data_IF_999480653885
#
_entry.id   IF_999480653885
#
_cell.length_a   1.000
_cell.length_b   1.000
_cell.length_c   1.000
_cell.angle_alpha   90.00
_cell.angle_beta   90.00
_cell.angle_gamma   90.00
#
_symmetry.space_group_name_H-M   'P 1'
#
loop_
_entity.id
_entity.type
_entity.pdbx_description
1 polymer ?
#
# COMPACT_ATOMS: atom_id res chain seq x y z
N UNK A 1 -12.68 9.80 -7.21
CA UNK A 1 -12.28 8.49 -7.41
C UNK A 1 -11.17 8.41 -8.80
N UNK A 2 -10.24 8.22 -8.54
CA UNK A 2 -8.76 8.71 -9.65
C UNK A 2 -8.05 7.62 -9.00
N UNK A 3 -7.60 6.76 -9.31
CA UNK A 3 -6.58 5.58 -8.90
C UNK A 3 -6.13 6.03 -10.13
N UNK A 4 -4.83 6.51 -10.40
CA UNK A 4 -3.89 6.49 -11.35
C UNK A 4 -3.33 5.06 -11.71
N UNK A 5 -3.97 4.22 -12.73
CA UNK A 5 -3.37 3.38 -13.28
C UNK A 5 -1.97 4.03 -13.87
N UNK A 6 -0.90 3.82 -13.79
CA UNK A 6 0.43 3.73 -14.21
C UNK A 6 0.45 2.57 -15.11
N UNK A 7 0.10 2.78 -16.17
CA UNK A 7 0.77 1.75 -17.32
C UNK A 7 1.93 2.37 -17.81
N UNK A 8 3.43 2.11 -17.50
CA UNK A 8 5.02 2.02 -18.06
C UNK A 8 4.36 2.17 -19.33
N UNK A 9 4.69 3.07 -19.96
CA UNK A 9 4.65 2.95 -21.76
C UNK A 9 3.69 3.79 -22.05
N UNK A 10 2.95 4.90 -22.16
CA UNK A 10 2.17 6.16 -22.91
C UNK A 10 3.00 6.58 -24.56
N UNK A 11 3.41 6.05 -25.40
CA UNK A 11 3.39 5.92 -26.40
C UNK A 11 2.37 4.94 -27.37
N UNK A 12 1.45 5.26 -28.08
CA UNK A 12 0.38 4.80 -28.58
C UNK A 12 1.52 3.79 -30.07
N UNK A 13 1.72 2.88 -29.90
CA UNK A 13 2.28 2.09 -31.22
C UNK A 13 0.87 1.14 -31.62
N UNK A 14 0.92 1.99 -32.84
CA UNK A 14 -0.32 0.77 -33.90
C UNK A 14 -0.12 -0.73 -33.67
N UNK A 15 -1.49 -1.09 -33.37
CA UNK A 15 -0.82 -2.71 -33.45
C UNK A 15 -0.96 -3.53 -32.00
N UNK A 16 -0.77 -2.49 -30.74
CA UNK A 16 -0.94 -3.03 -29.09
C UNK A 16 -2.59 -3.40 -28.99
N UNK A 17 -2.99 -4.24 -28.42
CA UNK A 17 -4.54 -4.74 -27.77
C UNK A 17 -4.14 -4.17 -26.56
N UNK A 18 -4.82 -3.72 -25.36
CA UNK A 18 -4.34 -3.00 -24.24
C UNK A 18 -4.48 -4.31 -23.02
N UNK A 19 -5.63 -5.18 -23.91
CA UNK A 19 -5.87 -6.69 -22.91
C UNK A 19 -4.22 -7.40 -22.71
N UNK A 20 -3.06 -7.21 -23.90
CA UNK A 20 -2.24 -8.06 -23.72
C UNK A 20 -1.04 -7.46 -23.01
N UNK A 21 -1.11 -6.49 -22.00
CA UNK A 21 0.08 -6.25 -21.55
C UNK A 21 -0.28 -5.97 -20.12
N UNK A 22 0.81 -6.39 -19.65
CA UNK A 22 0.81 -7.07 -18.10
C UNK A 22 0.84 -5.42 -16.84
N UNK A 23 0.05 -5.54 -16.07
CA UNK A 23 -0.08 -4.17 -15.65
C UNK A 23 0.12 -4.07 -13.98
N UNK A 24 0.93 -3.12 -13.60
CA UNK A 24 0.82 -3.38 -11.65
C UNK A 24 -0.23 -1.94 -12.25
N UNK A 25 -1.09 -2.18 -10.40
CA UNK A 25 -1.56 -1.02 -9.79
C UNK A 25 -1.36 -0.99 -8.80
N UNK A 26 -0.95 0.85 -8.82
CA UNK A 26 -0.58 1.90 -7.58
C UNK A 26 -1.68 1.97 -7.23
N UNK A 27 -2.22 2.17 -5.83
CA UNK A 27 -3.23 2.51 -4.59
C UNK A 27 -2.83 3.65 -3.81
N UNK A 28 -3.36 4.70 -3.17
CA UNK A 28 -3.22 5.67 -2.35
C UNK A 28 -4.32 5.58 -1.18
N UNK A 29 -4.67 5.53 -0.10
CA UNK A 29 -5.64 5.27 0.94
C UNK A 29 -6.49 6.63 1.41
N UNK A 30 -7.24 7.52 0.32
CA UNK A 30 -8.02 8.39 0.29
C UNK A 30 -9.49 7.67 -0.02
N UNK A 31 -10.34 8.38 0.97
CA UNK A 31 -11.44 8.05 0.48
C UNK A 31 -12.66 9.09 1.31
N UNK A 32 -13.05 10.15 0.75
CA UNK A 32 -14.74 10.63 1.06
C UNK A 32 -15.27 10.15 2.54
N UNK A 33 -15.19 8.79 1.54
CA UNK A 33 -16.60 8.11 2.69
C UNK A 33 -15.76 7.45 3.87
N UNK A 34 -14.44 7.90 4.14
CA UNK A 34 -14.12 6.91 4.94
C UNK A 34 -13.01 8.21 5.71
N UNK A 35 -12.88 8.52 7.05
CA UNK A 35 -12.08 9.07 7.82
C UNK A 35 -11.63 11.07 7.59
N UNK A 36 -12.97 11.32 6.84
CA UNK A 36 -13.15 13.08 6.11
C UNK A 36 -12.49 12.76 5.21
N UNK A 37 -11.62 11.95 4.31
CA UNK A 37 -11.41 11.59 3.12
C UNK A 37 -9.69 11.68 3.11
N UNK A 38 -9.17 11.88 4.65
CA UNK A 38 -7.78 11.52 5.41
C UNK A 38 -7.08 10.29 4.56
N UNK A 39 -5.99 10.13 4.99
CA UNK A 39 -5.55 9.13 4.85
C UNK A 39 -5.81 8.29 5.53
N UNK A 40 -6.36 6.53 5.33
CA UNK A 40 -6.94 5.97 5.77
C UNK A 40 -6.23 5.38 7.17
N UNK A 41 -6.69 5.47 8.28
CA UNK A 41 -5.79 4.50 9.59
C UNK A 41 -7.11 4.73 10.82
N UNK A 42 -8.39 4.61 10.72
CA UNK A 42 -9.60 3.58 11.55
C UNK A 42 -9.41 2.15 10.84
N UNK A 43 -9.97 1.06 11.46
CA UNK A 43 -9.93 -0.05 11.00
C UNK A 43 -11.06 -0.36 9.84
N UNK A 44 -12.50 0.47 9.64
CA UNK A 44 -13.07 0.26 9.12
C UNK A 44 -12.81 0.76 7.89
N UNK A 45 -11.57 1.59 7.51
CA UNK A 45 -10.76 2.75 6.63
C UNK A 45 -10.18 1.87 5.82
N UNK A 46 -9.31 1.17 6.96
CA UNK A 46 -8.19 0.01 6.50
C UNK A 46 -8.84 -1.10 6.05
N UNK A 47 -9.41 -1.35 6.32
CA UNK A 47 -10.79 -2.57 5.83
C UNK A 47 -11.54 -2.07 4.42
N UNK A 48 -11.80 -0.98 3.90
CA UNK A 48 -11.99 -0.88 2.82
C UNK A 48 -11.07 -0.67 2.04
N UNK A 49 -9.86 0.14 2.39
CA UNK A 49 -8.93 0.16 1.33
C UNK A 49 -8.42 -1.49 0.86
N UNK A 50 -8.66 -2.07 1.86
CA UNK A 50 -8.06 -3.75 1.21
C UNK A 50 -9.00 -4.41 0.65
N UNK A 51 -10.42 -4.58 1.01
CA UNK A 51 -11.38 -4.64 -0.04
C UNK A 51 -11.71 -3.99 -1.64
N UNK A 52 -11.07 -2.30 -1.54
CA UNK A 52 -10.83 -1.75 -2.68
C UNK A 52 -10.13 -2.36 -3.61
N UNK A 53 -8.74 -2.20 -3.52
CA UNK A 53 -7.71 -3.30 -3.77
C UNK A 53 -8.18 -4.66 -4.62
N UNK A 54 -8.78 -5.68 -3.79
CA UNK A 54 -9.46 -6.92 -4.27
C UNK A 54 -10.25 -6.95 -5.43
N UNK A 55 -11.02 -5.73 -4.77
CA UNK A 55 -12.08 -5.82 -5.80
C UNK A 55 -11.25 -4.87 -7.39
N UNK A 56 -10.76 -4.52 -7.44
CA UNK A 56 -9.97 -3.86 -8.50
C UNK A 56 -9.43 -4.77 -9.45
N UNK A 57 -8.33 -5.81 -8.58
CA UNK A 57 -7.52 -7.02 -9.24
C UNK A 57 -8.69 -8.23 -10.05
N UNK A 58 -9.74 -8.10 -9.38
CA UNK A 58 -10.82 -8.99 -9.56
C UNK A 58 -11.29 -8.31 -11.11
N UNK A 59 -11.32 -7.08 -11.38
CA UNK A 59 -11.88 -6.38 -12.84
C UNK A 59 -11.33 -6.20 -13.37
N UNK A 60 -9.66 -6.55 -13.38
CA UNK A 60 -8.54 -5.87 -14.40
C UNK A 60 -7.84 -7.38 -14.71
N UNK A 61 -8.02 -8.46 -15.18
CA UNK A 61 -7.27 -9.47 -14.55
C UNK A 61 -5.69 -9.66 -14.90
N UNK A 62 -5.23 -8.22 -16.14
CA UNK A 62 -3.89 -8.45 -16.21
C UNK A 62 -3.18 -7.53 -15.54
N UNK A 63 -3.96 -6.84 -14.23
CA UNK A 63 -3.29 -6.80 -12.83
C UNK A 63 -2.38 -7.75 -12.53
N UNK A 64 -0.76 -7.57 -12.36
CA UNK A 64 0.43 -8.58 -12.02
C UNK A 64 1.02 -8.42 -10.64
N UNK A 65 0.88 -6.44 -10.80
CA UNK A 65 0.88 -6.50 -8.84
C UNK A 65 0.26 -5.03 -8.72
N UNK A 66 0.51 -5.18 -7.19
CA UNK A 66 0.18 -4.10 -6.46
C UNK A 66 0.50 -3.30 -5.51
N UNK A 67 1.28 -2.15 -5.72
CA UNK A 67 1.68 -0.93 -5.45
C UNK A 67 0.94 -0.62 -4.09
N UNK A 68 1.27 -0.13 -3.00
CA UNK A 68 0.40 -0.04 -1.49
C UNK A 68 1.41 1.40 -1.24
N UNK A 69 0.15 2.35 -1.28
CA UNK A 69 1.21 3.88 -1.17
C UNK A 69 1.93 4.65 -1.80
N UNK A 70 1.97 5.57 -1.33
CA UNK A 70 3.34 6.39 -1.76
C UNK A 70 3.94 7.64 -0.89
N UNK A 71 5.47 7.44 -1.13
CA UNK A 71 6.24 8.35 0.02
C UNK A 71 5.58 8.54 0.96
N UNK A 72 5.39 7.10 1.96
CA UNK A 72 4.58 7.74 3.36
C UNK A 72 5.81 7.91 4.47
N UNK A 73 7.45 7.96 4.55
CA UNK A 73 8.19 8.60 5.29
C UNK A 73 8.14 10.05 5.07
N UNK A 74 7.24 10.54 3.68
CA UNK A 74 6.88 12.05 3.82
C UNK A 74 6.14 12.96 4.38
N UNK A 75 5.63 14.04 4.18
CA UNK A 75 4.35 14.50 4.46
C UNK A 75 3.49 14.72 3.84
N UNK A 76 3.89 14.42 2.14
CA UNK A 76 3.49 15.35 1.18
C UNK A 76 1.94 14.43 0.73
N UNK A 77 2.27 13.29 1.50
CA UNK A 77 1.69 12.09 0.66
C UNK A 77 0.67 11.01 1.36
N UNK A 78 0.48 11.70 3.01
CA UNK A 78 -0.03 11.74 4.45
C UNK A 78 -0.95 12.60 4.83
N UNK A 79 -2.00 12.48 5.04
CA UNK A 79 -3.15 13.50 5.95
C UNK A 79 -3.74 13.10 7.39
N UNK A 80 -3.99 13.92 8.11
CA UNK A 80 -4.83 13.47 8.76
C UNK A 80 -3.84 12.89 10.45
N UNK A 81 -4.10 12.04 11.09
CA UNK A 81 -3.75 11.48 12.26
C UNK A 81 -1.75 10.76 11.79
N UNK A 82 -2.16 10.38 10.22
CA UNK A 82 -1.22 9.88 9.35
C UNK A 82 0.26 10.77 9.28
N UNK A 83 0.19 11.85 9.28
CA UNK A 83 0.97 12.90 8.90
C UNK A 83 1.46 12.79 11.15
N UNK A 84 1.30 12.25 11.31
CA UNK A 84 2.11 12.27 12.69
C UNK A 84 3.69 12.30 12.76
N UNK A 85 4.41 13.52 13.47
CA UNK A 85 6.05 13.45 13.38
C UNK A 85 6.94 11.99 14.02
N UNK A 86 5.98 11.74 14.07
CA UNK A 86 6.34 9.88 15.15
C UNK A 86 6.86 8.70 13.87
N UNK A 87 7.46 8.73 13.62
CA UNK A 87 8.12 8.11 12.22
C UNK A 87 7.39 6.74 12.54
N UNK A 88 7.65 5.97 13.77
CA UNK A 88 7.39 4.66 14.32
C UNK A 88 5.78 4.39 14.23
N UNK A 89 4.73 5.39 14.66
CA UNK A 89 3.76 5.10 14.34
C UNK A 89 3.25 5.51 13.03
N UNK A 90 3.91 6.28 12.28
CA UNK A 90 3.68 6.53 11.09
C UNK A 90 3.66 5.44 10.45
N UNK A 91 4.99 4.40 10.33
CA UNK A 91 5.24 2.49 9.86
C UNK A 91 3.73 2.00 10.34
N UNK A 92 3.36 2.03 11.77
CA UNK A 92 2.55 1.40 12.26
C UNK A 92 1.19 1.00 11.32
N UNK A 93 0.55 2.78 10.82
CA UNK A 93 -0.70 3.17 9.91
C UNK A 93 -0.46 2.47 8.73
N UNK A 94 1.11 2.36 8.01
CA UNK A 94 1.89 2.16 6.78
C UNK A 94 1.21 0.21 6.84
N UNK A 95 1.80 -0.09 8.06
CA UNK A 95 1.61 -1.68 7.78
C UNK A 95 0.52 -2.17 7.95
N UNK A 96 -0.65 -1.27 8.60
CA UNK A 96 -1.98 -1.73 8.70
C UNK A 96 -2.62 -1.80 7.30
N UNK A 97 -2.38 -0.34 6.28
CA UNK A 97 -3.11 -0.65 5.03
C UNK A 97 -2.31 -1.77 4.62
N UNK A 98 -1.08 -2.07 4.09
CA UNK A 98 -0.27 -2.96 3.62
C UNK A 98 -0.54 -4.47 3.95
N UNK A 99 -0.55 -4.65 4.73
CA UNK A 99 -1.54 -5.83 5.80
C UNK A 99 -2.77 -6.27 5.43
N UNK A 100 -3.64 -4.85 5.41
CA UNK A 100 -4.81 -5.37 4.75
C UNK A 100 -5.08 -5.52 2.97
N UNK A 101 -4.24 -4.87 2.51
CA UNK A 101 -4.14 -5.15 1.28
C UNK A 101 -3.76 -6.10 0.73
N UNK A 102 -2.35 -6.64 1.56
CA UNK A 102 -1.94 -8.02 1.22
C UNK A 102 -3.42 -9.65 1.32
N UNK A 103 -3.87 -9.18 2.86
CA UNK A 103 -4.61 -10.45 2.95
C UNK A 103 -6.02 -10.83 1.65
N UNK A 104 -6.50 -9.50 1.59
CA UNK A 104 -7.74 -8.97 0.82
C UNK A 104 -7.04 -9.82 -0.99
N UNK A 105 -6.44 -8.57 -1.39
CA UNK A 105 -5.39 -9.50 -2.83
C UNK A 105 -5.01 -10.98 -2.33
N UNK A 106 -4.59 -11.38 -1.51
CA UNK A 106 -4.57 -12.86 -1.77
C UNK A 106 -5.32 -13.75 -1.38
N UNK A 107 -6.22 -13.39 -1.05
CA UNK A 107 -7.60 -14.51 -0.75
C UNK A 107 -8.23 -13.87 -2.19
N UNK A 108 -7.70 -13.23 -3.38
CA UNK A 108 -8.56 -12.97 -4.39
C UNK A 108 -7.82 -13.91 -5.45
N UNK A 109 -6.91 -13.50 -5.34
CA UNK A 109 -5.66 -14.26 -6.28
C UNK A 109 -4.23 -14.07 -5.89
N UNK A 110 -4.03 -15.74 -5.42
CA UNK A 110 -2.67 -15.62 -4.53
C UNK A 110 -1.21 -15.19 -5.31
N UNK A 111 -1.21 -15.22 -6.62
CA UNK A 111 0.01 -14.81 -7.69
C UNK A 111 0.28 -13.26 -7.92
N UNK A 112 -0.51 -12.87 -7.42
CA UNK A 112 -0.77 -10.88 -7.59
C UNK A 112 0.34 -10.83 -6.52
N UNK A 113 1.41 -10.12 -7.02
CA UNK A 113 2.91 -9.59 -5.84
C UNK A 113 1.75 -8.28 -5.53
N UNK A 114 2.64 -8.65 -4.43
CA UNK A 114 2.10 -6.98 -3.09
C UNK A 114 3.61 -6.27 -3.33
N UNK A 115 3.75 -4.80 -3.58
CA UNK A 115 4.55 -4.07 -3.40
C UNK A 115 4.40 -3.37 -2.40
N UNK A 116 5.36 -2.76 -1.74
CA UNK A 116 5.33 -2.10 -0.93
C UNK A 116 6.84 -1.12 -0.67
N UNK A 117 6.74 -0.54 0.68
CA UNK A 117 7.75 0.00 0.61
C UNK A 117 8.02 1.67 -0.51
N UNK A 118 6.88 1.89 -0.72
CA UNK A 118 6.96 3.37 -1.87
C UNK A 118 7.40 4.51 -1.22
N UNK A 119 8.02 4.69 -0.61
CA UNK A 119 9.73 5.58 0.00
C UNK A 119 10.22 6.62 -0.69
N UNK A 120 9.95 7.62 -0.14
CA UNK A 120 11.18 8.54 -0.82
C UNK A 120 12.73 8.40 -0.71
N UNK A 121 13.55 8.73 -1.52
CA UNK A 121 14.82 8.87 -1.19
C UNK A 121 15.74 7.71 -1.42
N UNK A 122 17.02 7.62 -0.10
CA UNK A 122 17.39 6.45 0.35
C UNK A 122 17.26 6.31 1.52
N UNK A 123 15.94 6.06 2.41
CA UNK A 123 15.56 6.24 3.65
C UNK A 123 15.53 5.21 4.13
N UNK A 124 17.10 4.49 4.69
CA UNK A 124 17.44 3.65 5.27
C UNK A 124 17.10 3.16 6.31
N UNK A 125 16.94 4.71 7.50
CA UNK A 125 16.59 4.57 8.98
C UNK A 125 14.67 4.35 8.96
N UNK A 126 13.83 4.59 7.99
CA UNK A 126 12.81 4.34 7.60
C UNK A 126 12.04 2.96 7.63
N UNK A 127 13.42 2.88 6.72
CA UNK A 127 12.77 0.94 6.39
C UNK A 127 13.19 0.16 7.29
N UNK A 128 14.24 0.85 8.13
CA UNK A 128 14.35 -0.31 9.26
C UNK A 128 13.39 -0.61 10.38
N UNK A 129 12.80 0.32 10.74
CA UNK A 129 11.58 0.78 11.33
C UNK A 129 10.69 -0.07 10.75
N UNK A 130 9.53 -0.36 9.34
CA UNK A 130 9.02 -0.92 9.02
C UNK A 130 9.36 -2.24 8.91
N UNK A 131 10.31 -2.69 8.96
CA UNK A 131 10.99 -3.84 8.73
C UNK A 131 11.07 -4.90 10.28
N UNK A 132 11.29 -3.80 11.26
CA UNK A 132 11.70 -4.19 12.92
C UNK A 132 9.99 -4.63 13.21
N UNK A 133 9.39 -3.53 13.16
CA UNK A 133 7.53 -3.64 13.40
C UNK A 133 7.24 -5.09 12.41
N UNK A 134 6.86 -5.01 11.23
CA UNK A 134 6.91 -5.87 10.03
C UNK A 134 7.45 -7.43 11.02
N UNK A 135 8.93 -7.90 11.67
CA UNK A 135 8.61 -9.07 11.86
C UNK A 135 7.96 -9.08 12.89
N UNK A 136 8.03 -7.95 14.03
CA UNK A 136 7.54 -8.63 15.75
C UNK A 136 5.63 -8.22 15.41
N UNK A 137 5.18 -8.73 14.22
CA UNK A 137 4.13 -8.64 14.26
C UNK A 137 3.74 -9.97 13.52
N UNK A 138 4.78 -11.07 13.08
CA UNK A 138 4.42 -12.48 12.32
C UNK A 138 5.18 -13.05 13.38
N UNK A 139 6.23 -12.65 14.26
CA UNK A 139 6.65 -13.24 15.47
C UNK A 139 6.22 -12.56 16.35
N UNK A 140 4.99 -13.29 17.59
CA UNK A 140 5.37 -12.41 19.36
C UNK A 140 6.66 -12.18 19.86
N UNK A 141 6.77 -10.90 20.10
CA UNK A 141 8.15 -10.30 20.22
C UNK A 141 8.08 -10.99 21.26
N UNK A 142 8.84 -12.20 21.67
CA UNK A 142 9.65 -12.79 23.32
C UNK A 142 10.90 -11.56 23.48
N UNK A 143 10.24 -11.16 24.81
CA UNK A 143 12.06 -10.06 25.13
C UNK A 143 13.21 -10.04 25.11
N UNK A 144 13.84 -9.22 24.76
CA UNK A 144 15.27 -9.10 24.91
C UNK A 144 15.24 -7.57 25.71
N UNK A 145 15.06 -8.04 27.14
CA UNK A 145 15.80 -6.84 27.93
C UNK A 145 17.37 -7.13 27.66
N UNK A 146 18.69 -6.78 27.42
CA UNK A 146 19.61 -7.09 28.29
C UNK A 146 20.24 -5.77 27.64
N UNK A 147 20.66 -4.92 28.78
CA UNK A 147 21.97 -3.70 28.61
C UNK A 147 21.52 -2.67 27.91
#
# INVERSE_FOLDING_TARGET
MDGLIIAGGAVPIPGFCARALDMSLFINAYHPAYDGGETAHTDAAVAAFGRYAARTVAQYPNIRSVEVGNEFNGNDFVSGPVRTPHLGARAGYYLALLKSVYENVKAQNPDIRIVGGEVHSIPVGYLAIDLRQGRCGVHRCAGAAHI
#
